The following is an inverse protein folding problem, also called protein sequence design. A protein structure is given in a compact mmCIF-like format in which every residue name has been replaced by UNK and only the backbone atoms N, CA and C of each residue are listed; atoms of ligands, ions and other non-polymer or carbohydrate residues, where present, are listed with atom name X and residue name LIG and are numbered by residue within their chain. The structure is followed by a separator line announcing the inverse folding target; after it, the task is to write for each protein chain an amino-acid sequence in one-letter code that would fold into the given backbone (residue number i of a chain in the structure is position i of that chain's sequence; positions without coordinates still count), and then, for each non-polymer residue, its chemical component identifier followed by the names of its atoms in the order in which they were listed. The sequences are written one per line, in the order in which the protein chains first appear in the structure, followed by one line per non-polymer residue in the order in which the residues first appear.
data_IF_265433486079
#
_entry.id   IF_265433486079
#
_cell.length_a   1.000
_cell.length_b   1.000
_cell.length_c   1.000
_cell.angle_alpha   90.00
_cell.angle_beta   90.00
_cell.angle_gamma   90.00
#
_symmetry.space_group_name_H-M   'P 1'
#
loop_
_entity.id
_entity.type
_entity.pdbx_description
1 polymer ?
#
# COMPACT_ATOMS: atom_id res chain seq x y z
N UNK A 1 55.51 1.32 29.74
CA UNK A 1 54.59 0.51 31.06
C UNK A 1 53.47 1.39 31.75
N UNK A 2 52.89 0.48 31.73
CA UNK A 2 51.80 0.62 33.09
C UNK A 2 50.30 1.78 33.09
N UNK A 3 49.42 1.33 32.59
CA UNK A 3 48.14 1.70 32.94
C UNK A 3 47.48 2.75 34.14
N UNK A 4 46.60 3.85 33.05
CA UNK A 4 45.54 4.34 34.16
C UNK A 4 44.65 4.66 33.48
N UNK A 5 43.45 3.66 33.77
CA UNK A 5 42.59 4.03 33.67
C UNK A 5 41.58 4.88 34.20
N UNK A 6 40.67 6.12 33.42
CA UNK A 6 40.15 6.83 34.10
C UNK A 6 38.36 6.03 33.80
N UNK A 7 37.90 5.63 34.67
CA UNK A 7 36.38 5.02 34.91
C UNK A 7 35.85 6.93 34.49
N UNK A 8 34.93 6.93 33.81
CA UNK A 8 33.53 7.96 33.82
C UNK A 8 32.89 7.35 34.41
N UNK A 9 31.55 7.39 35.46
CA UNK A 9 30.69 7.08 35.37
C UNK A 9 29.27 7.94 34.81
N UNK A 10 29.10 7.69 34.45
CA UNK A 10 27.20 7.67 34.25
C UNK A 10 26.70 9.00 34.77
N UNK A 11 26.21 9.80 33.64
CA UNK A 11 25.25 10.87 33.99
C UNK A 11 23.67 10.33 32.89
N UNK A 12 22.87 9.87 33.51
CA UNK A 12 21.93 9.43 33.21
C UNK A 12 20.51 10.77 32.53
N UNK A 13 20.93 10.67 31.55
CA UNK A 13 19.76 11.80 30.69
C UNK A 13 18.89 11.23 30.09
N UNK A 14 17.88 11.02 30.99
CA UNK A 14 16.23 9.98 30.35
C UNK A 14 15.78 10.97 29.44
N UNK A 15 16.25 11.11 28.00
CA UNK A 15 15.55 11.76 27.31
C UNK A 15 14.29 10.88 26.68
N UNK A 16 13.15 11.02 27.69
CA UNK A 16 12.02 10.35 27.04
C UNK A 16 11.40 10.94 25.58
N UNK A 17 12.00 9.61 24.26
CA UNK A 17 11.80 9.87 23.20
C UNK A 17 10.26 10.26 22.98
N UNK A 18 9.63 11.60 22.76
CA UNK A 18 8.20 12.00 22.52
C UNK A 18 8.12 11.42 21.15
N UNK A 19 7.95 10.05 20.64
CA UNK A 19 7.74 9.52 19.11
C UNK A 19 6.57 10.26 19.26
N UNK A 20 6.26 11.06 18.18
CA UNK A 20 5.10 12.26 18.04
C UNK A 20 3.82 11.14 17.76
N UNK A 21 2.93 11.23 19.11
CA UNK A 21 1.72 10.69 19.41
C UNK A 21 0.94 11.12 18.27
N UNK A 22 1.42 11.02 16.98
CA UNK A 22 -0.14 11.31 15.74
C UNK A 22 -0.95 9.82 15.26
N UNK A 23 0.08 8.88 15.67
CA UNK A 23 -0.66 7.85 14.72
C UNK A 23 -1.52 6.81 15.78
N UNK A 24 -1.94 7.13 17.26
CA UNK A 24 -2.54 6.55 17.81
C UNK A 24 -4.20 6.95 17.75
N UNK A 25 -4.85 8.25 17.26
CA UNK A 25 -6.12 8.22 16.80
C UNK A 25 -6.30 8.50 15.93
N UNK A 26 -5.48 6.96 14.95
CA UNK A 26 -6.07 6.30 13.84
C UNK A 26 -6.93 5.38 14.36
N UNK A 27 -6.96 4.38 15.56
CA UNK A 27 -7.80 3.42 16.10
C UNK A 27 -8.57 4.04 16.86
N UNK A 28 -9.72 4.20 16.14
CA UNK A 28 -11.20 4.89 16.83
C UNK A 28 -11.82 2.92 17.38
N UNK A 29 -12.16 3.26 18.46
CA UNK A 29 -12.57 1.72 18.92
C UNK A 29 -13.76 1.25 18.35
N UNK A 30 -14.58 1.78 17.42
CA UNK A 30 -15.80 1.34 16.74
C UNK A 30 -15.16 0.30 15.77
N UNK A 31 -13.67 -0.54 16.05
CA UNK A 31 -13.88 -1.65 15.14
C UNK A 31 -15.01 -2.75 15.91
N UNK A 32 -16.16 -3.09 15.67
CA UNK A 32 -16.78 -4.06 15.74
C UNK A 32 -15.94 -5.03 15.47
N UNK A 33 -16.10 -5.97 16.51
CA UNK A 33 -15.14 -7.38 16.04
C UNK A 33 -15.88 -8.51 14.29
N UNK A 34 -15.72 -7.81 13.52
CA UNK A 34 -15.58 -8.45 12.56
C UNK A 34 -14.44 -9.22 12.78
N UNK A 35 -14.60 -10.79 12.74
CA UNK A 35 -14.11 -11.40 12.52
C UNK A 35 -12.78 -11.38 11.09
N UNK A 36 -11.57 -10.98 11.08
CA UNK A 36 -10.98 -10.85 10.26
C UNK A 36 -10.63 -12.56 10.31
N UNK A 37 -10.33 -13.22 8.79
CA UNK A 37 -10.68 -14.18 8.07
C UNK A 37 -9.49 -14.73 7.72
N UNK A 38 -8.39 -15.68 7.78
CA UNK A 38 -7.43 -16.18 6.40
C UNK A 38 -8.84 -16.69 5.66
N UNK A 39 -8.05 -16.10 4.52
CA UNK A 39 -8.45 -17.43 2.70
C UNK A 39 -6.94 -17.70 1.91
N UNK A 40 -6.87 -18.80 2.92
CA UNK A 40 -5.43 -19.37 2.00
C UNK A 40 -5.17 -19.49 0.61
N UNK A 41 -6.63 -19.93 -0.19
CA UNK A 41 -7.02 -20.33 -1.59
C UNK A 41 -6.87 -18.53 -2.15
N UNK A 42 -7.61 -17.70 -1.69
CA UNK A 42 -7.33 -16.45 -2.53
C UNK A 42 -6.31 -15.31 -2.54
N UNK A 43 -5.42 -15.60 -0.84
CA UNK A 43 -4.53 -15.33 -1.03
C UNK A 43 -3.59 -15.72 -1.64
N UNK A 44 -3.31 -17.19 -1.31
CA UNK A 44 -2.42 -18.32 -2.52
C UNK A 44 -2.56 -18.00 -3.99
N UNK A 45 -2.99 -17.28 -4.71
CA UNK A 45 -3.62 -16.98 -5.78
C UNK A 45 -3.17 -15.46 -6.19
N UNK A 46 -3.45 -14.70 -5.23
CA UNK A 46 -2.81 -13.30 -5.81
C UNK A 46 -1.10 -13.12 -5.59
N UNK A 47 -0.60 -14.64 -4.46
CA UNK A 47 0.50 -14.00 -4.41
C UNK A 47 1.50 -14.91 -5.32
N UNK A 48 0.66 -15.90 -6.25
CA UNK A 48 1.27 -16.50 -7.45
C UNK A 48 1.27 -15.33 -8.37
N UNK A 49 0.19 -14.46 -8.69
CA UNK A 49 -0.01 -13.24 -9.87
C UNK A 49 1.52 -12.18 -9.19
N UNK A 50 1.56 -11.99 -7.82
CA UNK A 50 2.73 -11.27 -7.13
C UNK A 50 3.89 -11.54 -7.82
N UNK A 51 4.31 -13.37 -7.63
CA UNK A 51 5.26 -13.75 -7.93
C UNK A 51 5.50 -13.32 -9.32
N UNK A 52 4.71 -13.49 -9.78
CA UNK A 52 5.07 -14.38 -11.71
C UNK A 52 4.96 -12.66 -12.23
N UNK A 53 4.74 -11.38 -11.72
CA UNK A 53 4.81 -10.14 -12.29
C UNK A 53 5.80 -9.10 -11.61
N UNK A 54 6.36 -9.36 -10.47
CA UNK A 54 7.01 -8.47 -9.28
C UNK A 54 8.39 -9.12 -9.27
N UNK A 55 8.82 -10.16 -9.10
CA UNK A 55 9.95 -10.61 -9.14
C UNK A 55 11.15 -9.81 -9.86
N UNK A 56 11.33 -8.96 -11.03
CA UNK A 56 11.64 -9.04 -11.33
C UNK A 56 11.94 -6.71 -11.29
N UNK A 57 10.91 -6.69 -11.22
CA UNK A 57 10.35 -5.20 -11.10
C UNK A 57 10.44 -5.11 -9.65
N UNK A 58 10.02 -5.53 -8.85
CA UNK A 58 9.77 -4.86 -7.27
C UNK A 58 10.49 -6.06 -6.25
N UNK A 59 11.68 -5.84 -6.42
CA UNK A 59 12.09 -7.38 -5.37
C UNK A 59 11.94 -6.83 -3.66
N UNK A 60 12.23 -5.76 -3.98
CA UNK A 60 12.01 -5.08 -2.74
C UNK A 60 10.31 -5.22 -1.99
N UNK A 61 9.14 -5.57 -2.64
CA UNK A 61 7.73 -6.22 -2.14
C UNK A 61 8.02 -7.09 -2.10
N UNK A 62 8.99 -8.18 -3.29
CA UNK A 62 8.92 -9.54 -3.02
C UNK A 62 9.34 -10.06 -1.76
N UNK A 63 10.61 -9.83 -1.32
CA UNK A 63 11.09 -10.30 -0.57
C UNK A 63 10.44 -9.96 0.99
N UNK A 64 9.45 -8.99 0.90
CA UNK A 64 8.54 -8.79 2.38
C UNK A 64 7.09 -9.59 1.94
N UNK A 65 6.98 -9.99 1.34
CA UNK A 65 5.69 -10.84 1.09
C UNK A 65 5.65 -12.05 2.32
N UNK A 66 7.39 -13.04 2.30
CA UNK A 66 7.23 -13.77 3.59
C UNK A 66 6.85 -13.40 4.86
N UNK A 67 7.39 -11.84 4.95
CA UNK A 67 7.13 -11.38 6.17
C UNK A 67 5.52 -10.99 6.37
N UNK A 68 4.66 -11.30 5.27
CA UNK A 68 3.47 -10.47 5.58
C UNK A 68 2.33 -11.11 5.76
N UNK A 69 1.52 -11.16 6.67
CA UNK A 69 -0.13 -11.95 7.16
C UNK A 69 -0.79 -10.83 5.68
N UNK A 70 -1.72 -11.96 5.18
CA UNK A 70 -2.83 -11.17 4.67
C UNK A 70 -4.04 -11.69 5.17
N UNK A 71 -4.91 -10.91 5.73
CA UNK A 71 -6.49 -11.20 6.69
C UNK A 71 -7.65 -10.51 5.95
N UNK A 72 -8.59 -11.09 5.46
CA UNK A 72 -9.33 -10.33 5.15
C UNK A 72 -10.97 -10.31 6.41
N UNK A 73 -11.49 -8.78 5.97
CA UNK A 73 -12.57 -8.63 6.82
C UNK A 73 -13.33 -7.41 6.10
N UNK A 74 -14.85 -7.35 7.05
CA UNK A 74 -15.73 -6.58 6.27
C UNK A 74 -15.40 -5.11 6.53
N UNK A 75 -15.15 -4.19 5.55
CA UNK A 75 -14.90 -2.77 6.15
C UNK A 75 -16.09 -1.75 5.75
N UNK A 76 -16.20 -0.64 6.70
CA UNK A 76 -17.35 0.40 5.89
C UNK A 76 -16.74 0.75 5.45
N UNK A 77 -17.77 1.77 4.42
CA UNK A 77 -16.82 2.75 3.53
C UNK A 77 -16.22 3.05 2.52
N UNK A 78 -15.60 2.11 1.95
CA UNK A 78 -14.72 2.30 1.07
C UNK A 78 -13.58 1.91 0.97
N UNK A 79 -13.00 1.64 1.90
CA UNK A 79 -11.61 0.85 2.66
C UNK A 79 -11.34 -0.08 1.84
N UNK A 80 -10.40 -0.44 1.06
CA UNK A 80 -10.43 -1.91 0.71
C UNK A 80 -8.81 -2.57 1.06
N UNK A 81 -8.14 -1.67 1.99
CA UNK A 81 -6.74 -2.58 2.61
C UNK A 81 -6.88 -1.10 4.21
N UNK A 82 -5.75 -1.36 4.81
CA UNK A 82 -5.28 -0.78 5.83
C UNK A 82 -3.58 -2.25 6.11
N UNK A 83 -2.83 -1.61 6.12
CA UNK A 83 -1.79 -2.02 7.09
C UNK A 83 -1.55 -1.80 8.84
N UNK A 84 -1.11 -2.66 9.17
CA UNK A 84 -0.64 -2.96 10.66
C UNK A 84 1.06 -3.33 10.72
N UNK A 85 2.01 -2.69 10.54
CA UNK A 85 3.39 -2.78 10.31
C UNK A 85 3.78 -4.27 11.58
N UNK A 86 4.72 -4.76 11.14
CA UNK A 86 5.52 -5.48 11.66
C UNK A 86 5.84 -4.77 13.35
N UNK A 87 6.17 -3.98 13.28
CA UNK A 87 7.14 -3.06 14.86
C UNK A 87 5.36 -2.76 15.96
N UNK A 88 4.50 -2.77 15.37
CA UNK A 88 3.21 -2.82 16.60
C UNK A 88 2.62 -3.98 16.59
N UNK A 89 2.58 -5.22 15.42
CA UNK A 89 1.80 -6.42 15.64
C UNK A 89 2.21 -7.01 16.18
N UNK A 90 1.34 -7.91 17.28
CA UNK A 90 1.38 -8.69 18.18
C UNK A 90 2.16 -10.44 17.64
N UNK A 91 1.91 -10.44 16.34
CA UNK A 91 2.83 -11.86 15.82
C UNK A 91 4.08 -11.27 15.38
N UNK A 92 4.46 -9.87 14.94
CA UNK A 92 6.09 -9.22 14.30
C UNK A 92 5.90 -9.78 13.26
N UNK A 93 4.73 -9.76 12.76
CA UNK A 93 4.80 -9.62 10.76
C UNK A 93 3.72 -8.20 10.87
N UNK A 94 4.08 -8.24 9.44
CA UNK A 94 3.36 -7.07 9.18
C UNK A 94 2.04 -7.92 8.14
N UNK A 95 0.87 -6.91 9.00
CA UNK A 95 -0.48 -7.31 8.47
C UNK A 95 -1.58 -6.50 7.71
N UNK A 96 -1.76 -7.14 6.73
CA UNK A 96 -2.66 -6.73 5.53
C UNK A 96 -3.93 -6.81 6.10
N UNK A 97 -4.78 -5.90 6.21
CA UNK A 97 -6.02 -6.06 5.68
C UNK A 97 -6.76 -6.00 4.88
N UNK A 98 -7.57 -6.87 4.01
CA UNK A 98 -8.49 -6.46 2.96
C UNK A 98 -9.56 -6.81 3.28
N UNK A 99 -10.87 -5.53 2.45
CA UNK A 99 -11.86 -6.17 2.32
C UNK A 99 -12.17 -7.15 1.75
N UNK A 100 -13.44 -7.63 2.52
CA UNK A 100 -13.92 -9.57 2.21
C UNK A 100 -14.55 -9.75 1.09
N UNK A 101 -14.91 -8.75 0.65
CA UNK A 101 -15.46 -8.59 -0.98
C UNK A 101 -14.51 -8.62 -2.27
N UNK A 102 -13.29 -8.84 -1.82
CA UNK A 102 -11.81 -9.46 -2.83
C UNK A 102 -11.78 -10.77 -2.50
N UNK A 103 -12.22 -11.44 -1.48
CA UNK A 103 -12.30 -12.62 -1.39
C UNK A 103 -12.70 -13.55 -2.51
N UNK A 104 -14.02 -12.97 -3.14
CA UNK A 104 -14.82 -13.59 -4.89
C UNK A 104 -14.15 -13.25 -5.91
N UNK A 105 -13.07 -12.06 -5.89
CA UNK A 105 -12.93 -11.74 -7.37
C UNK A 105 -11.75 -12.43 -7.59
N UNK A 106 -11.35 -11.99 -9.15
CA UNK A 106 -10.53 -12.30 -9.75
C UNK A 106 -9.13 -12.09 -8.81
N UNK A 107 -7.87 -13.06 -8.92
CA UNK A 107 -6.99 -13.16 -8.10
C UNK A 107 -5.96 -11.67 -8.54
N UNK A 108 -5.93 -10.52 -9.68
CA UNK A 108 -5.17 -10.34 -10.10
C UNK A 108 -6.08 -8.92 -9.59
N UNK A 109 -7.08 -8.78 -9.00
CA UNK A 109 -7.87 -7.77 -8.51
C UNK A 109 -7.34 -7.60 -6.95
N UNK A 110 -7.32 -8.58 -6.21
CA UNK A 110 -6.31 -9.05 -5.05
C UNK A 110 -5.08 -8.50 -5.12
N UNK A 111 -4.81 -8.89 -6.29
CA UNK A 111 -2.90 -8.37 -6.34
C UNK A 111 -2.92 -7.08 -6.35
N UNK A 112 -3.72 -6.04 -6.75
CA UNK A 112 -3.23 -4.74 -7.30
C UNK A 112 -3.78 -4.11 -5.84
N UNK A 113 -4.14 -4.57 -4.84
CA UNK A 113 -4.80 -3.89 -3.21
C UNK A 113 -3.50 -4.24 -3.00
N UNK A 114 -2.97 -5.76 -2.94
CA UNK A 114 -1.51 -6.27 -2.18
C UNK A 114 -0.63 -5.15 -1.98
N UNK A 115 -0.50 -4.39 -3.78
CA UNK A 115 0.43 -3.54 -3.69
C UNK A 115 0.64 -2.74 -3.44
N UNK A 116 -0.58 -1.99 -3.54
CA UNK A 116 -0.62 -0.59 -3.18
C UNK A 116 -0.36 -0.96 -1.73
N UNK A 117 -1.25 -1.65 -0.48
CA UNK A 117 -0.61 -2.05 1.36
C UNK A 117 0.49 -2.21 1.32
N UNK A 118 1.37 -3.23 0.48
CA UNK A 118 2.31 -3.41 0.66
C UNK A 118 3.83 -2.31 0.09
N UNK A 119 2.72 -1.45 -0.69
CA UNK A 119 3.66 -0.19 -0.96
C UNK A 119 4.16 0.68 0.62
N UNK A 120 2.81 0.73 1.70
CA UNK A 120 3.04 1.40 2.53
C UNK A 120 3.50 0.24 3.64
N UNK A 121 3.54 -0.61 3.59
CA UNK A 121 4.29 -1.54 4.73
C UNK A 121 5.69 -0.89 4.10
N UNK A 122 6.24 -0.69 2.58
CA UNK A 122 7.78 -0.32 2.84
C UNK A 122 7.98 1.00 3.35
N UNK A 123 6.97 2.22 2.89
CA UNK A 123 7.23 3.47 3.24
C UNK A 123 7.38 3.36 5.23
N UNK A 124 6.59 2.92 5.54
CA UNK A 124 6.65 2.30 7.18
C UNK A 124 8.40 1.64 7.55
N UNK A 125 8.79 1.07 6.71
CA UNK A 125 9.90 0.51 7.13
C UNK A 125 11.37 1.46 6.58
N UNK A 126 10.63 1.86 5.89
CA UNK A 126 11.79 2.98 5.03
C UNK A 126 12.01 4.43 5.88
N UNK A 127 10.77 4.54 7.02
CA UNK A 127 10.41 6.12 7.99
C UNK A 127 10.49 6.86 6.59
N UNK A 128 9.57 6.42 5.61
CA UNK A 128 8.90 7.77 4.64
C UNK A 128 8.45 9.07 5.81
N UNK A 129 9.10 10.28 5.33
CA UNK A 129 8.67 11.44 5.69
C UNK A 129 7.40 12.18 5.01
N UNK A 130 7.26 11.97 3.89
CA UNK A 130 5.87 11.81 2.79
C UNK A 130 4.39 12.09 3.99
N UNK A 131 3.88 13.03 3.19
CA UNK A 131 2.84 13.33 4.38
C UNK A 131 1.66 11.84 3.95
N UNK A 132 0.92 12.05 4.12
CA UNK A 132 -0.52 11.04 3.82
C UNK A 132 -1.03 10.93 2.38
N UNK A 133 -0.93 12.73 1.66
CA UNK A 133 -0.99 12.52 0.40
C UNK A 133 -0.28 11.83 -0.42
N UNK A 134 1.11 11.92 -0.34
CA UNK A 134 2.13 11.78 -1.26
C UNK A 134 2.13 10.33 -0.67
N UNK A 135 2.15 9.93 0.40
CA UNK A 135 2.20 8.49 0.17
C UNK A 135 1.30 7.68 -0.37
N UNK A 136 -0.02 7.78 -0.46
CA UNK A 136 -0.95 7.79 -1.59
C UNK A 136 -0.68 7.55 -2.71
N UNK A 137 -0.14 8.47 -3.32
CA UNK A 137 0.18 9.16 -4.17
C UNK A 137 1.17 7.75 -4.82
N UNK A 138 2.06 7.73 -3.93
CA UNK A 138 3.29 6.49 -4.32
C UNK A 138 2.52 5.32 -4.62
N UNK A 139 1.81 4.71 -3.56
CA UNK A 139 1.28 3.21 -3.93
C UNK A 139 -0.05 3.46 -4.95
N UNK A 140 -0.54 4.35 -5.20
CA UNK A 140 -1.68 4.27 -6.29
C UNK A 140 -0.22 4.39 -7.70
N UNK A 141 0.93 5.48 -8.02
CA UNK A 141 1.50 5.10 -9.08
C UNK A 141 2.38 3.33 -8.95
N UNK A 142 2.31 3.01 -7.68
CA UNK A 142 2.66 1.60 -7.82
C UNK A 142 1.79 0.48 -8.36
N UNK A 143 0.77 0.77 -8.06
CA UNK A 143 -0.16 0.03 -8.88
C UNK A 143 -0.29 0.27 -10.24
N UNK A 144 0.01 1.13 -10.53
CA UNK A 144 -0.01 1.87 -11.80
C UNK A 144 0.90 1.41 -12.73
N UNK A 145 2.38 1.03 -12.40
CA UNK A 145 2.99 0.31 -12.65
C UNK A 145 2.83 -1.50 -12.91
N UNK A 146 2.54 -1.73 -11.68
CA UNK A 146 1.66 -3.35 -11.20
C UNK A 146 1.37 -3.09 -13.04
N UNK A 147 -0.27 -2.68 -12.85
CA UNK A 147 -0.65 -2.68 -14.07
C UNK A 147 -0.04 -2.63 -15.53
N UNK A 148 0.59 -2.11 -15.91
CA UNK A 148 1.66 -2.27 -16.87
C UNK A 148 2.54 -3.21 -17.37
N UNK A 149 2.73 -3.93 -16.21
CA UNK A 149 3.23 -4.88 -16.53
C UNK A 149 2.26 -6.55 -16.65
N UNK A 150 0.97 -6.46 -16.44
CA UNK A 150 -0.02 -7.44 -16.58
C UNK A 150 0.00 -7.75 -17.68
N UNK A 151 -0.06 -9.04 -18.25
CA UNK A 151 -0.47 -9.55 -19.39
C UNK A 151 -1.79 -8.84 -20.12
N UNK A 152 -1.77 -8.85 -21.17
CA UNK A 152 -3.19 -8.63 -21.92
C UNK A 152 -4.70 -9.79 -20.86
N UNK A 153 -4.40 -10.49 -20.66
CA UNK A 153 -5.72 -10.95 -20.27
C UNK A 153 -6.08 -10.81 -19.00
N UNK A 154 -4.85 -10.30 -18.10
CA UNK A 154 -4.95 -9.89 -16.30
C UNK A 154 -5.56 -8.91 -16.35
N UNK A 155 -4.64 -7.84 -17.49
CA UNK A 155 -5.57 -6.13 -17.35
C UNK A 155 -6.82 -6.38 -17.55
N UNK A 156 -7.56 -7.00 -18.73
CA UNK A 156 -8.51 -6.96 -19.21
C UNK A 156 -9.39 -7.47 -17.92
N UNK A 157 -8.96 -8.77 -17.51
CA UNK A 157 -10.13 -9.10 -16.09
C UNK A 157 -9.59 -8.58 -15.02
N UNK A 158 -8.80 -7.37 -14.86
CA UNK A 158 -8.63 -6.19 -13.78
C UNK A 158 -9.58 -5.33 -13.90
N UNK A 159 -9.92 -4.97 -15.53
CA UNK A 159 -10.53 -3.35 -15.79
C UNK A 159 -12.23 -3.88 -16.12
N UNK A 160 -12.35 -5.55 -16.16
CA UNK A 160 -13.48 -5.85 -16.04
C UNK A 160 -14.28 -5.85 -14.62
N UNK A 161 -13.36 -6.54 -13.52
CA UNK A 161 -13.39 -6.73 -12.33
C UNK A 161 -13.85 -4.83 -11.88
N UNK A 162 -13.30 -4.38 -11.62
CA UNK A 162 -12.83 -2.93 -11.10
C UNK A 162 -14.19 -1.89 -12.22
N UNK A 163 -14.46 -2.59 -13.27
CA UNK A 163 -16.12 -1.34 -13.46
C UNK A 163 -16.93 -1.62 -12.64
N UNK A 164 -17.22 -3.11 -12.19
CA UNK A 164 -17.96 -3.77 -11.98
C UNK A 164 -18.09 -3.24 -10.36
N UNK A 165 -17.30 -3.10 -9.66
CA UNK A 165 -17.38 -2.75 -8.56
C UNK A 165 -17.23 -0.83 -8.45
N UNK A 166 -18.02 -0.21 -7.71
CA UNK A 166 -18.18 1.11 -7.48
C UNK A 166 -16.88 1.53 -6.51
N UNK A 167 -16.40 0.76 -5.87
CA UNK A 167 -15.42 1.54 -4.61
C UNK A 167 -14.39 2.31 -5.21
N UNK A 168 -13.81 3.01 -4.13
CA UNK A 168 -12.76 4.07 -4.59
C UNK A 168 -11.55 3.36 -5.64
N UNK A 169 -11.03 2.32 -4.78
CA UNK A 169 -9.65 1.94 -5.48
C UNK A 169 -10.29 1.32 -6.95
N UNK A 170 -11.45 0.02 -6.87
CA UNK A 170 -11.64 0.01 -8.44
C UNK A 170 -11.86 1.10 -9.12
N UNK A 171 -12.42 2.28 -8.84
CA UNK A 171 -12.06 3.38 -9.77
C UNK A 171 -11.25 3.85 -9.71
N UNK A 172 -10.15 3.98 -8.88
CA UNK A 172 -8.86 5.10 -8.66
C UNK A 172 -7.77 3.77 -9.75
N UNK A 173 -7.84 2.31 -9.40
CA UNK A 173 -7.03 1.54 -9.72
C UNK A 173 -7.64 1.49 -11.69
N UNK A 174 -8.85 1.34 -12.13
CA UNK A 174 -9.57 1.97 -13.28
C UNK A 174 -8.70 3.19 -14.25
N UNK A 175 -8.95 4.17 -13.20
CA UNK A 175 -8.23 5.69 -13.60
C UNK A 175 -6.94 5.47 -13.59
N UNK A 176 -6.30 5.05 -12.90
CA UNK A 176 -4.28 4.89 -13.18
C UNK A 176 -3.93 4.05 -13.95
N UNK A 177 -4.76 3.20 -14.34
CA UNK A 177 -4.28 2.15 -15.63
C UNK A 177 -4.51 2.67 -17.08
N UNK A 178 -5.64 3.69 -16.71
CA UNK A 178 -6.14 4.78 -17.79
C UNK A 178 -5.11 5.55 -18.36
N UNK A 179 -4.70 6.02 -16.88
CA UNK A 179 -3.81 7.39 -16.93
C UNK A 179 -2.36 6.74 -17.79
N UNK A 180 -1.80 5.80 -17.25
CA UNK A 180 -0.18 4.96 -17.71
C UNK A 180 -0.84 4.95 -19.43
N UNK A 181 -1.59 4.39 -19.90
CA UNK A 181 -1.36 4.09 -21.27
C UNK A 181 -1.64 5.55 -21.77
N UNK A 182 -2.51 6.38 -21.47
CA UNK A 182 -2.45 7.79 -21.71
C UNK A 182 -1.13 8.40 -21.91
N UNK A 183 -0.11 8.53 -20.48
CA UNK A 183 0.81 9.25 -20.46
C UNK A 183 1.80 8.64 -20.88
N UNK A 184 2.40 6.96 -21.16
CA UNK A 184 3.62 6.25 -22.12
C UNK A 184 3.52 7.33 -23.70
N UNK A 185 1.85 7.21 -24.14
CA UNK A 185 1.93 7.73 -25.37
C UNK A 185 2.00 9.02 -25.48
N UNK A 186 1.79 9.93 -25.16
CA UNK A 186 1.49 11.38 -24.62
C UNK A 186 3.45 11.29 -24.56
N UNK A 187 3.88 11.07 -23.59
CA UNK A 187 5.78 11.28 -23.25
C UNK A 187 6.10 10.10 -24.28
N UNK A 188 6.09 9.22 -24.89
CA UNK A 188 7.01 8.11 -25.67
C UNK A 188 7.14 7.03 -24.05
N UNK A 189 7.24 5.50 -24.81
CA UNK A 189 7.50 4.99 -23.68
C UNK A 189 9.16 4.84 -23.58
N UNK A 190 9.91 5.53 -23.92
CA UNK A 190 11.24 6.00 -23.75
C UNK A 190 11.71 6.72 -22.57
N UNK A 191 10.78 7.90 -22.26
CA UNK A 191 10.99 9.26 -21.89
C UNK A 191 9.81 8.47 -20.06
N UNK A 192 11.03 7.93 -19.46
CA UNK A 192 10.45 7.11 -18.54
C UNK A 192 10.57 8.57 -17.30
N UNK A 193 11.10 9.37 -17.49
CA UNK A 193 10.49 10.71 -16.37
C UNK A 193 9.45 11.08 -16.45
N UNK A 194 9.29 11.61 -17.48
CA UNK A 194 7.83 12.01 -18.27
C UNK A 194 6.74 11.23 -17.68
N UNK A 195 6.67 9.89 -18.12
CA UNK A 195 4.92 9.32 -17.83
C UNK A 195 5.06 8.85 -16.59
N UNK A 196 6.25 9.09 -15.47
CA UNK A 196 6.38 8.99 -14.11
C UNK A 196 5.61 10.21 -13.64
N UNK A 197 6.25 11.11 -13.57
CA UNK A 197 5.90 12.61 -13.21
C UNK A 197 4.24 13.15 -13.56
N UNK A 198 3.83 12.82 -14.76
CA UNK A 198 2.17 12.61 -15.56
C UNK A 198 1.63 11.66 -14.32
N UNK A 199 1.86 10.58 -14.48
CA UNK A 199 1.08 9.58 -13.41
C UNK A 199 1.07 9.89 -12.03
N UNK A 200 2.07 10.55 -11.75
CA UNK A 200 1.78 11.34 -10.05
C UNK A 200 1.21 12.31 -10.04
N UNK A 201 1.80 13.26 -10.96
CA UNK A 201 0.48 14.27 -10.80
C UNK A 201 -1.03 14.12 -11.26
N UNK A 202 -1.08 13.02 -12.16
CA UNK A 202 -2.42 13.05 -12.15
C UNK A 202 -3.32 11.93 -11.11
N UNK A 203 -2.75 11.08 -10.25
CA UNK A 203 -2.69 10.06 -9.29
C UNK A 203 -2.96 11.26 -8.05
N UNK A 204 -2.47 12.08 -8.00
CA UNK A 204 -2.31 13.18 -7.01
C UNK A 204 -3.71 14.10 -6.66
N UNK A 205 -3.96 14.40 -8.24
CA UNK A 205 -5.42 15.24 -8.11
C UNK A 205 -6.65 13.90 -7.81
N UNK A 206 -6.65 12.54 -8.42
CA UNK A 206 -7.21 11.38 -8.15
C UNK A 206 -7.75 11.51 -6.62
N UNK A 207 -6.74 11.27 -5.68
CA UNK A 207 -6.65 11.50 -4.40
C UNK A 207 -7.29 12.48 -3.52
N UNK A 208 -6.47 13.38 -4.11
CA UNK A 208 -7.39 15.22 -3.70
C UNK A 208 -8.91 15.61 -3.65
N UNK A 209 -9.15 14.93 -4.87
CA UNK A 209 -10.81 14.67 -5.48
C UNK A 209 -11.79 13.40 -4.85
N UNK A 210 -11.18 12.75 -3.78
CA UNK A 210 -11.36 11.49 -3.83
C UNK A 210 -12.00 12.34 -2.12
N UNK A 211 -13.53 12.19 -2.09
CA UNK A 211 -13.69 12.30 -0.73
C UNK A 211 -13.16 11.39 0.73
N UNK A 212 -13.10 9.61 0.42
CA UNK A 212 -12.58 9.10 1.36
C UNK A 212 -10.84 9.73 1.59
N UNK A 213 -10.18 9.62 0.67
CA UNK A 213 -8.77 9.61 0.37
C UNK A 213 -8.62 10.91 1.72
N UNK A 214 -8.75 11.71 1.11
CA UNK A 214 -9.19 13.33 1.93
C UNK A 214 -9.58 13.18 3.69
N UNK A 215 -10.48 12.44 3.51
CA UNK A 215 -10.67 12.22 4.74
C UNK A 215 -9.88 11.52 5.64
N UNK A 216 -9.51 10.25 5.03
CA UNK A 216 -8.55 9.62 5.39
C UNK A 216 -6.85 10.69 5.64
N UNK A 217 -6.78 11.40 5.35
CA UNK A 217 -5.60 12.40 5.02
C UNK A 217 -5.51 13.15 5.78
N UNK A 218 -6.50 13.68 6.51
CA UNK A 218 -7.19 15.17 7.00
C UNK A 218 -6.71 16.24 6.08
N UNK A 219 -7.07 16.19 4.95
CA UNK A 219 -7.39 17.31 4.04
C UNK A 219 -8.58 18.08 4.35
N UNK A 220 -8.55 19.28 4.52
CA UNK A 220 -9.68 20.26 4.63
C UNK A 220 -10.24 21.17 3.03
N UNK A 221 -10.64 21.34 2.68
CA UNK A 221 -11.34 22.34 1.89
C UNK A 221 -10.20 23.79 1.70
#
# INVERSE_FOLDING_TARGET
MSKSAKIIAICAITTILLIPFVFINYLNPIIHRLQAVENPQATKAAFVVLREYLTDFYPALVKELPNTKILYQQMDNGIEGYVVPAEISESKQNIIYINDHFQKEPAVLTAIVIVHEMTHVLQFKNGSEHDCVEKEVTAFTNEAYFYAFLDTKDRNTLLYAARKFEDPVSKMTVATAQILDKNITDCGAENTNCWIDATKNTVRNLVLDSETYRKNCNVTE
#
